data_IF_411458029135
#
_entry.id   IF_411458029135
#
_cell.length_a   1.000
_cell.length_b   1.000
_cell.length_c   1.000
_cell.angle_alpha   90.00
_cell.angle_beta   90.00
_cell.angle_gamma   90.00
#
_symmetry.space_group_name_H-M   'P 1'
#
loop_
_entity.id
_entity.type
_entity.pdbx_description
1 polymer ?
#
# COMPACT_ATOMS: atom_id res chain seq x y z
N UNK A 1 -17.88 -4.20 -3.52
CA UNK A 1 -16.83 -2.91 -3.81
C UNK A 1 -17.04 -2.52 -4.93
N UNK A 2 -17.58 -1.10 -5.45
CA UNK A 2 -18.91 -0.28 -5.57
C UNK A 2 -17.36 0.36 -7.22
N UNK A 3 -17.84 0.39 -7.91
CA UNK A 3 -17.07 0.65 -9.81
C UNK A 3 -16.91 2.26 -9.36
N UNK A 4 -15.89 2.33 -9.58
CA UNK A 4 -15.27 3.85 -9.63
C UNK A 4 -14.32 4.56 -8.28
N UNK A 5 -14.36 3.72 -6.99
CA UNK A 5 -13.27 4.74 -5.91
C UNK A 5 -11.84 3.77 -6.35
N UNK A 6 -10.93 4.42 -6.43
CA UNK A 6 -9.69 4.84 -5.69
C UNK A 6 -9.55 4.10 -4.10
N UNK A 7 -8.13 3.33 -4.28
CA UNK A 7 -7.88 2.71 -3.23
C UNK A 7 -7.01 3.78 -2.86
N UNK A 8 -6.83 4.73 -1.60
CA UNK A 8 -6.38 5.67 -1.04
C UNK A 8 -5.08 4.58 -0.84
N UNK A 9 -3.66 5.45 -1.05
CA UNK A 9 -1.95 4.67 -1.01
C UNK A 9 -1.54 5.68 -1.10
N UNK A 10 -0.12 5.53 -0.09
CA UNK A 10 1.08 6.21 -0.20
C UNK A 10 2.08 5.50 -1.36
N UNK A 11 1.94 5.01 -2.38
CA UNK A 11 3.22 4.23 -3.56
C UNK A 11 4.15 4.88 -3.85
N UNK A 12 3.81 5.82 -4.41
CA UNK A 12 4.10 6.68 -4.86
C UNK A 12 5.33 7.63 -3.99
N UNK A 13 4.59 8.09 -3.14
CA UNK A 13 5.86 8.95 -2.33
C UNK A 13 6.78 8.11 -2.03
N UNK A 14 6.37 6.71 -0.98
CA UNK A 14 7.81 5.79 -0.84
C UNK A 14 8.85 5.27 -1.82
N UNK A 15 8.01 5.27 -2.76
CA UNK A 15 8.86 4.95 -3.92
C UNK A 15 9.83 5.77 -4.47
N UNK A 16 9.56 7.14 -4.66
CA UNK A 16 10.13 8.44 -4.78
C UNK A 16 11.26 8.66 -3.76
N UNK A 17 10.97 8.36 -2.49
CA UNK A 17 12.06 8.73 -1.26
C UNK A 17 12.91 7.65 -0.90
N UNK A 18 12.47 6.32 -1.68
CA UNK A 18 13.58 5.31 -1.98
C UNK A 18 14.08 5.38 -2.86
N UNK A 19 14.84 6.58 -4.00
CA UNK A 19 14.78 6.12 -5.22
C UNK A 19 14.95 5.42 -6.52
N UNK A 20 13.70 4.91 -6.36
CA UNK A 20 13.07 4.40 -7.58
C UNK A 20 12.44 4.59 -8.50
N UNK A 21 12.78 4.38 -9.91
CA UNK A 21 11.52 4.35 -10.78
C UNK A 21 10.31 3.41 -10.96
N UNK A 22 9.25 3.28 -11.28
CA UNK A 22 8.47 2.35 -11.46
C UNK A 22 9.00 1.45 -11.96
N UNK A 23 9.89 1.30 -13.28
CA UNK A 23 10.57 0.32 -14.19
C UNK A 23 11.67 -0.23 -13.27
N UNK A 24 12.37 0.08 -12.77
CA UNK A 24 13.21 -0.39 -11.24
C UNK A 24 12.58 -1.23 -10.34
N UNK A 25 11.32 -0.62 -9.60
CA UNK A 25 10.60 -1.60 -8.98
C UNK A 25 9.91 -2.49 -9.49
N UNK A 26 9.60 -2.58 -10.87
CA UNK A 26 9.15 -3.73 -12.04
C UNK A 26 9.99 -5.01 -12.17
N UNK A 27 11.47 -4.31 -12.39
CA UNK A 27 12.33 -5.48 -12.41
C UNK A 27 12.70 -6.06 -11.25
N UNK A 28 12.58 -5.37 -10.02
CA UNK A 28 13.16 -5.91 -8.76
C UNK A 28 12.31 -6.73 -8.00
N UNK A 29 10.68 -6.40 -8.63
CA UNK A 29 9.82 -7.92 -8.19
C UNK A 29 9.55 -8.51 -9.46
N UNK A 30 10.18 -8.66 -10.34
CA UNK A 30 10.08 -9.95 -11.52
C UNK A 30 9.10 -9.57 -12.02
N UNK A 31 8.33 -8.36 -12.13
CA UNK A 31 6.82 -7.90 -13.25
C UNK A 31 6.98 -8.38 -14.52
N UNK A 32 6.26 -8.61 -15.32
CA UNK A 32 6.91 -8.08 -17.03
C UNK A 32 6.87 -7.09 -17.28
N UNK A 33 5.91 -5.72 -16.87
CA UNK A 33 6.04 -4.79 -17.33
C UNK A 33 5.73 -3.96 -15.53
N UNK A 34 5.55 -2.31 -16.42
CA UNK A 34 5.30 -1.43 -15.49
C UNK A 34 3.90 -1.24 -14.69
N UNK A 35 3.06 -1.96 -15.91
CA UNK A 35 1.76 -1.81 -16.01
C UNK A 35 1.15 -1.89 -13.91
N UNK A 36 1.48 -3.07 -14.02
CA UNK A 36 0.77 -2.94 -12.40
C UNK A 36 1.17 -2.08 -11.45
N UNK A 37 2.45 -1.74 -11.54
CA UNK A 37 3.14 -0.60 -10.35
C UNK A 37 2.17 0.47 -10.59
N UNK A 38 1.71 0.85 -11.52
CA UNK A 38 1.08 2.04 -12.57
C UNK A 38 0.05 1.99 -11.83
N UNK A 39 -0.75 1.08 -11.88
CA UNK A 39 -2.16 0.48 -11.80
C UNK A 39 -2.61 0.72 -9.71
N UNK A 40 -1.24 0.05 -9.36
CA UNK A 40 -1.05 0.24 -7.93
C UNK A 40 -0.92 1.89 -6.97
N UNK A 41 0.15 2.35 -7.61
CA UNK A 41 0.56 4.29 -7.37
C UNK A 41 -1.22 4.43 -7.63
N UNK A 42 -1.88 4.41 -8.53
CA UNK A 42 -2.98 4.97 -9.18
C UNK A 42 -4.25 4.52 -8.07
N UNK A 43 -4.24 3.32 -7.70
CA UNK A 43 -5.32 2.76 -6.20
C UNK A 43 -6.33 1.87 -7.79
N UNK A 44 -6.09 1.41 -8.89
CA UNK A 44 -6.62 0.50 -9.49
C UNK A 44 -6.69 -0.70 -8.81
N UNK A 45 -5.65 -0.66 -8.42
CA UNK A 45 -5.69 -2.61 -7.66
C UNK A 45 -4.96 -2.18 -6.82
N UNK A 46 -4.81 -3.27 -5.75
CA UNK A 46 -4.12 -3.60 -5.16
C UNK A 46 -2.54 -4.48 -5.21
N UNK A 47 -1.50 -4.54 -4.74
CA UNK A 47 -0.69 -5.78 -4.82
C UNK A 47 -1.29 -6.91 -4.17
N UNK A 48 -0.75 -8.02 -4.37
CA UNK A 48 -0.70 -9.52 -3.48
C UNK A 48 -0.11 -9.26 -1.83
N UNK A 49 -0.66 -9.83 -0.81
CA UNK A 49 0.72 -9.68 0.00
C UNK A 49 2.30 -10.36 0.05
N UNK A 50 2.26 -11.01 -0.66
CA UNK A 50 3.60 -11.11 -0.88
C UNK A 50 4.31 -9.43 -2.11
N UNK A 51 3.61 -9.23 -3.01
CA UNK A 51 4.08 -7.89 -3.40
C UNK A 51 4.12 -6.82 -2.25
N UNK A 52 3.41 -6.93 -1.56
CA UNK A 52 3.27 -5.89 -0.79
C UNK A 52 4.22 -5.66 0.39
N UNK A 53 4.62 -7.09 0.79
CA UNK A 53 5.73 -7.45 1.67
C UNK A 53 6.86 -6.71 1.02
N UNK A 54 7.16 -7.67 -0.87
CA UNK A 54 8.44 -6.98 -1.16
C UNK A 54 8.51 -5.37 -1.37
N UNK A 55 7.25 -5.07 -1.68
CA UNK A 55 7.33 -3.32 -1.57
C UNK A 55 7.78 -3.00 -0.17
N UNK A 56 6.95 -3.44 0.94
CA UNK A 56 7.61 -2.48 2.26
C UNK A 56 9.53 -3.18 2.62
N UNK A 57 9.92 -4.31 1.71
CA UNK A 57 11.27 -4.41 1.78
C UNK A 57 12.05 -3.72 1.38
N UNK A 58 11.93 -3.41 -0.07
CA UNK A 58 12.45 -2.53 -1.02
C UNK A 58 12.28 -0.76 -0.37
N UNK A 59 11.23 -0.49 0.26
CA UNK A 59 11.04 0.70 0.47
C UNK A 59 11.44 1.04 1.81
N UNK A 60 11.63 0.29 2.81
CA UNK A 60 12.21 -0.14 4.11
C UNK A 60 10.88 0.72 4.76
N UNK A 61 9.71 0.52 5.05
CA UNK A 61 8.74 0.45 5.14
C UNK A 61 7.72 0.15 6.16
N UNK A 62 7.05 -0.24 7.06
CA UNK A 62 5.82 -1.18 7.33
C UNK A 62 4.45 -1.17 6.33
N UNK A 63 3.08 -1.83 5.97
CA UNK A 63 2.34 -2.15 5.38
C UNK A 63 1.33 -0.86 5.71
N UNK A 64 1.20 -0.62 6.94
CA UNK A 64 0.12 0.46 7.27
C UNK A 64 0.70 1.89 6.88
N UNK A 65 2.06 2.34 6.32
CA UNK A 65 3.00 3.35 6.05
C UNK A 65 1.64 3.70 4.22
N UNK A 66 1.98 2.23 3.67
CA UNK A 66 1.51 2.43 2.64
C UNK A 66 0.08 2.60 2.46
N UNK A 67 -0.48 2.43 3.04
CA UNK A 67 -2.38 2.20 2.62
C UNK A 67 -2.66 3.11 4.25
N UNK A 68 -1.75 3.77 4.66
CA UNK A 68 -2.39 4.75 6.05
C UNK A 68 -3.85 4.74 5.92
N UNK A 69 -4.86 5.54 5.52
CA UNK A 69 -6.15 5.89 5.50
C UNK A 69 -6.84 4.51 5.30
N UNK A 70 -6.54 3.05 5.04
CA UNK A 70 -7.56 2.43 5.06
C UNK A 70 -7.23 1.75 6.40
N UNK A 71 -5.68 1.38 7.00
CA UNK A 71 -5.46 1.07 8.33
C UNK A 71 -6.16 2.07 9.51
N UNK A 72 -6.34 3.58 9.23
CA UNK A 72 -7.11 4.27 10.18
C UNK A 72 -8.51 3.92 10.11
N UNK A 73 -9.05 4.12 9.13
CA UNK A 73 -10.69 3.57 9.03
C UNK A 73 -10.69 1.80 9.94
N UNK A 74 -9.82 1.20 9.59
CA UNK A 74 -10.24 0.00 10.06
C UNK A 74 -9.52 0.10 11.59
N UNK A 75 -8.72 0.52 11.83
CA UNK A 75 -8.48 0.82 13.10
C UNK A 75 -9.50 1.31 14.28
N UNK A 76 -10.33 2.45 13.47
CA UNK A 76 -11.49 3.33 13.92
C UNK A 76 -12.63 2.08 14.49
N UNK A 77 -12.80 1.73 13.19
CA UNK A 77 -14.11 0.09 12.78
C UNK A 77 -13.59 -0.71 14.05
N UNK A 78 -12.40 -1.22 14.36
CA UNK A 78 -12.34 -2.74 15.11
C UNK A 78 -11.90 -2.48 16.28
N UNK A 79 -11.19 -1.14 16.95
CA UNK A 79 -10.74 -0.42 17.95
C UNK A 79 -11.53 0.75 18.54
N UNK A 80 -13.02 0.73 18.90
CA UNK A 80 -13.58 1.79 19.15
C UNK A 80 -13.26 1.92 20.77
N UNK A 81 -13.10 3.26 20.99
CA UNK A 81 -12.07 3.96 22.12
C UNK A 81 -13.32 3.64 23.43
N UNK A 82 -14.24 2.99 22.80
CA UNK A 82 -14.90 2.28 24.25
C UNK A 82 -14.91 1.39 24.77
N UNK A 83 -13.92 0.59 24.43
CA UNK A 83 -13.29 -0.72 24.88
C UNK A 83 -12.29 -0.88 25.46
N UNK A 84 -11.46 0.33 25.87
CA UNK A 84 -10.48 0.58 27.01
C UNK A 84 -10.98 1.04 28.66
N UNK A 85 -11.92 0.70 29.07
CA UNK A 85 -12.24 0.78 29.91
C UNK A 85 -12.61 -1.07 30.45
N UNK A 86 -12.20 -1.83 30.20
CA UNK A 86 -12.11 -3.13 30.72
C UNK A 86 -10.66 -3.64 31.39
N UNK A 87 -10.55 -3.49 32.69
CA UNK A 87 -9.51 -3.80 33.30
C UNK A 87 -8.43 -3.75 33.57
#
# INVERSE_FOLDING_TARGET
>A
MERGRRIPNRLVKYRKLAGYSQKRVARLLHLKNTASISRWEKGYTTPSVLQLLNLCVLYKIYPHHIYFEVWDTLKKELLPTSDLSLE
#
